data_IF_285693954630
#
_entry.id   IF_285693954630
#
_cell.length_a   1.000
_cell.length_b   1.000
_cell.length_c   1.000
_cell.angle_alpha   90.00
_cell.angle_beta   90.00
_cell.angle_gamma   90.00
#
_symmetry.space_group_name_H-M   'P 1'
#
loop_
_entity.id
_entity.type
_entity.pdbx_description
1 polymer ?
#
# COMPACT_ATOMS: atom_id res chain seq x y z
N UNK A 1 -0.75 -20.03 2.68
CA UNK A 1 -1.03 -20.15 1.03
C UNK A 1 0.50 -20.30 0.39
N UNK A 2 0.23 -21.35 -0.44
CA UNK A 2 1.03 -21.72 -1.22
C UNK A 2 1.28 -21.17 -2.87
N UNK A 3 2.38 -20.52 -3.78
CA UNK A 3 2.00 -20.25 -4.48
C UNK A 3 3.07 -21.37 -5.37
N UNK A 4 1.96 -22.26 -6.47
CA UNK A 4 2.45 -23.34 -6.98
C UNK A 4 2.44 -23.05 -8.81
N UNK A 5 3.78 -23.99 -9.15
CA UNK A 5 3.48 -24.22 -10.22
C UNK A 5 2.96 -25.33 -10.78
N UNK A 6 2.42 -25.43 -11.85
CA UNK A 6 2.00 -27.07 -12.03
C UNK A 6 1.73 -27.14 -13.70
N UNK A 7 1.80 -28.48 -13.88
CA UNK A 7 1.98 -29.00 -15.37
C UNK A 7 0.68 -30.10 -15.27
N UNK A 8 -0.06 -30.34 -16.59
CA UNK A 8 -0.26 -31.53 -16.61
C UNK A 8 -0.05 -32.15 -18.73
N UNK A 9 0.28 -33.12 -18.18
CA UNK A 9 0.89 -33.83 -19.34
C UNK A 9 0.09 -35.13 -19.90
N UNK A 10 -0.25 -35.56 -20.88
CA UNK A 10 -0.98 -37.03 -20.85
C UNK A 10 -2.08 -37.53 -19.97
N UNK A 11 -3.11 -36.68 -19.36
CA UNK A 11 -3.93 -36.62 -18.60
C UNK A 11 -3.34 -36.66 -17.34
N UNK A 12 -1.89 -36.49 -16.62
CA UNK A 12 -1.45 -36.45 -15.64
C UNK A 12 -0.96 -35.60 -14.76
N UNK A 13 -1.36 -34.95 -13.72
CA UNK A 13 -0.68 -33.82 -12.77
C UNK A 13 0.63 -33.78 -12.60
N UNK A 14 1.37 -33.09 -12.93
CA UNK A 14 2.77 -32.56 -12.35
C UNK A 14 2.55 -31.39 -11.57
N UNK A 15 3.38 -31.48 -10.30
CA UNK A 15 3.87 -30.35 -9.23
C UNK A 15 5.08 -29.79 -10.14
N UNK A 16 5.28 -28.74 -10.52
CA UNK A 16 6.59 -28.56 -10.74
C UNK A 16 7.35 -27.44 -9.50
N UNK A 17 6.71 -26.69 -8.92
CA UNK A 17 7.21 -25.88 -8.15
C UNK A 17 5.93 -25.63 -6.70
N UNK A 18 6.56 -25.20 -5.49
CA UNK A 18 5.33 -24.60 -4.69
C UNK A 18 6.41 -23.30 -3.48
N UNK A 19 6.01 -22.33 -3.27
CA UNK A 19 7.04 -21.64 -2.47
C UNK A 19 5.51 -20.78 -1.45
N UNK A 20 6.30 -20.31 -0.35
CA UNK A 20 5.15 -19.57 0.01
C UNK A 20 5.05 -18.10 -0.12
N UNK A 21 3.69 -18.29 -1.11
CA UNK A 21 2.99 -16.78 -1.40
C UNK A 21 3.27 -16.01 -1.39
N UNK A 22 4.43 -14.61 -2.12
CA UNK A 22 3.95 -13.22 -1.71
C UNK A 22 2.44 -12.48 -1.48
N UNK A 23 2.31 -11.78 -0.59
CA UNK A 23 1.35 -11.43 -0.52
C UNK A 23 0.99 -9.98 0.06
N UNK A 24 -0.29 -9.29 0.34
CA UNK A 24 -0.17 -7.90 0.98
C UNK A 24 -0.30 -8.29 2.21
N UNK A 25 -0.26 -6.85 3.49
CA UNK A 25 -0.96 -7.31 4.49
C UNK A 25 -2.03 -7.55 4.66
N UNK A 26 -2.90 -7.15 4.47
CA UNK A 26 -4.49 -7.32 4.33
C UNK A 26 -4.29 -9.20 4.05
N UNK A 27 -3.91 -9.72 3.13
CA UNK A 27 -4.35 -10.82 2.49
C UNK A 27 -3.70 -11.79 3.35
N UNK A 28 -2.24 -11.34 4.55
CA UNK A 28 -1.11 -12.20 5.37
C UNK A 28 -2.03 -12.15 6.41
N UNK A 29 -2.68 -11.04 6.98
CA UNK A 29 -3.67 -11.21 8.25
C UNK A 29 -4.82 -11.71 8.02
N UNK A 30 -5.77 -12.02 7.14
CA UNK A 30 -6.89 -12.97 6.52
C UNK A 30 -6.72 -14.23 6.61
N UNK A 31 -5.61 -14.64 5.94
CA UNK A 31 -5.23 -16.59 5.93
C UNK A 31 -4.83 -16.32 7.36
N UNK A 32 -3.96 -15.92 8.18
CA UNK A 32 -3.81 -16.36 9.21
C UNK A 32 -5.08 -16.39 10.18
N UNK A 33 -5.86 -15.19 9.89
CA UNK A 33 -7.10 -15.01 11.13
C UNK A 33 -7.89 -16.35 10.99
N UNK A 34 -8.25 -16.95 9.69
CA UNK A 34 -8.91 -17.85 8.80
C UNK A 34 -7.99 -19.44 8.84
N UNK A 35 -6.64 -19.68 8.80
CA UNK A 35 -6.35 -20.44 9.26
C UNK A 35 -6.36 -21.13 10.91
N UNK A 36 -6.27 -19.54 11.98
CA UNK A 36 -6.98 -19.92 13.31
C UNK A 36 -8.07 -20.30 13.60
N UNK A 37 -9.00 -20.12 12.99
CA UNK A 37 -10.52 -20.22 12.92
C UNK A 37 -10.64 -21.86 12.63
N UNK A 38 -9.85 -21.95 11.76
CA UNK A 38 -9.98 -23.50 11.25
C UNK A 38 -9.16 -24.73 11.91
N UNK A 39 -8.68 -24.02 13.29
CA UNK A 39 -7.99 -24.85 13.82
C UNK A 39 -6.51 -25.25 13.15
N UNK A 40 -6.25 -25.02 12.29
CA UNK A 40 -4.66 -25.53 11.44
C UNK A 40 -3.56 -25.09 12.20
N UNK A 41 -3.62 -23.72 12.61
CA UNK A 41 -2.65 -23.31 14.24
C UNK A 41 -3.40 -22.41 14.53
N UNK A 42 -1.71 -22.63 15.92
CA UNK A 42 -2.40 -21.77 17.55
C UNK A 42 -2.22 -20.09 17.12
N UNK A 43 -2.37 -19.37 18.00
CA UNK A 43 -2.45 -17.94 18.18
C UNK A 43 -1.08 -17.72 18.25
N UNK A 44 -0.27 -18.33 18.89
CA UNK A 44 1.36 -17.77 18.68
C UNK A 44 1.53 -18.26 17.36
N UNK A 45 1.22 -19.16 16.55
CA UNK A 45 1.75 -19.37 15.57
C UNK A 45 1.07 -18.25 14.39
N UNK A 46 0.24 -17.98 14.81
CA UNK A 46 -0.81 -17.13 13.80
C UNK A 46 0.07 -15.52 13.82
N UNK A 47 0.58 -15.28 15.11
CA UNK A 47 1.50 -13.37 15.60
C UNK A 47 2.65 -14.11 14.45
N UNK A 48 3.35 -14.99 14.86
CA UNK A 48 4.91 -15.33 14.68
C UNK A 48 4.09 -15.39 12.45
N UNK A 49 3.44 -15.71 12.19
CA UNK A 49 3.59 -15.26 10.55
C UNK A 49 2.86 -13.99 9.58
N UNK A 50 2.83 -13.36 11.05
CA UNK A 50 2.74 -11.57 10.47
C UNK A 50 3.91 -11.31 10.46
N UNK A 51 4.44 -10.75 8.99
CA UNK A 51 5.20 -9.82 9.00
C UNK A 51 4.89 -8.21 9.51
N UNK A 52 5.88 -7.67 10.59
CA UNK A 52 5.56 -6.70 11.51
C UNK A 52 5.78 -5.53 10.02
N UNK A 53 6.57 -5.10 9.57
CA UNK A 53 6.72 -4.39 8.74
C UNK A 53 5.60 -4.01 7.21
N UNK A 54 4.76 -5.63 7.20
CA UNK A 54 3.52 -5.42 6.22
C UNK A 54 2.41 -4.71 6.88
N UNK A 55 2.30 -4.71 8.04
CA UNK A 55 0.94 -4.24 8.75
C UNK A 55 1.01 -2.60 8.86
N UNK A 56 2.20 -1.91 8.47
CA UNK A 56 1.89 -1.05 7.82
C UNK A 56 1.00 -0.62 6.69
N UNK A 57 1.21 -1.44 5.75
CA UNK A 57 0.26 -1.19 4.32
C UNK A 57 -1.26 -1.12 4.65
N UNK A 58 -1.90 -1.84 5.61
CA UNK A 58 -3.17 -1.32 6.85
C UNK A 58 -3.52 -0.15 6.86
N UNK A 59 -2.81 0.75 7.42
CA UNK A 59 -2.07 1.51 8.28
C UNK A 59 -2.85 2.81 7.16
N UNK A 60 -1.74 2.65 5.99
CA UNK A 60 -2.60 3.24 5.44
C UNK A 60 -3.65 3.91 4.55
N UNK A 61 -4.01 5.59 4.02
CA UNK A 61 -5.25 5.28 3.65
C UNK A 61 -5.49 5.08 2.25
N UNK A 62 -6.20 4.42 1.75
CA UNK A 62 -6.57 4.04 0.28
C UNK A 62 -7.85 4.54 0.46
N UNK A 63 -6.94 4.71 -1.67
CA UNK A 63 -8.82 5.05 -2.36
C UNK A 63 -9.86 3.70 -2.53
N UNK A 64 -11.04 4.51 -2.33
CA UNK A 64 -12.06 3.66 -2.92
C UNK A 64 -11.47 3.03 -4.50
N UNK A 65 -11.87 1.46 -4.82
CA UNK A 65 -11.72 1.33 -5.86
C UNK A 65 -12.00 1.51 -7.24
N UNK A 66 -13.66 1.69 -6.54
CA UNK A 66 -14.48 1.94 -8.01
C UNK A 66 -14.37 3.42 -8.18
N UNK A 67 -14.32 4.17 -7.41
CA UNK A 67 -13.80 5.86 -7.79
C UNK A 67 -12.07 5.98 -8.38
N UNK A 68 -11.54 5.19 -8.31
CA UNK A 68 -10.21 5.20 -8.78
C UNK A 68 -10.03 4.94 -9.96
N UNK A 69 -11.24 3.24 -10.35
CA UNK A 69 -11.12 3.55 -11.67
C UNK A 69 -11.97 4.33 -12.67
N UNK A 70 -13.00 5.12 -12.10
CA UNK A 70 -13.64 6.10 -12.71
C UNK A 70 -12.66 7.36 -12.70
N UNK A 71 -11.62 7.59 -12.30
CA UNK A 71 -10.52 8.67 -12.48
C UNK A 71 -10.04 8.87 -13.28
N UNK A 72 -10.03 10.36 -13.46
CA UNK A 72 -9.34 10.62 -15.09
C UNK A 72 -7.43 10.76 -14.71
N UNK A 73 -7.09 9.85 -14.79
CA UNK A 73 -5.66 10.20 -14.66
C UNK A 73 -5.04 11.02 -15.64
N UNK A 74 -4.35 12.18 -15.07
CA UNK A 74 -3.67 13.50 -15.77
C UNK A 74 -1.96 13.26 -15.71
N UNK A 75 -1.51 12.46 -15.14
CA UNK A 75 -0.35 12.26 -15.12
C UNK A 75 0.33 11.06 -13.98
N UNK A 76 1.12 10.45 -14.32
CA UNK A 76 2.38 9.39 -13.30
C UNK A 76 3.60 9.71 -12.91
N UNK A 77 4.25 9.91 -11.43
CA UNK A 77 5.46 10.31 -11.28
C UNK A 77 5.93 8.75 -10.58
N UNK A 78 6.95 8.42 -9.75
CA UNK A 78 7.44 7.59 -8.73
C UNK A 78 6.90 7.55 -7.34
N UNK A 79 6.59 6.26 -6.93
CA UNK A 79 6.08 5.98 -5.61
C UNK A 79 7.19 5.76 -4.60
N UNK A 80 7.52 7.38 -4.17
CA UNK A 80 8.21 7.90 -3.15
C UNK A 80 7.55 6.78 -1.67
N UNK A 81 6.38 6.98 -1.36
CA UNK A 81 6.03 6.80 -0.08
C UNK A 81 4.24 6.49 -0.63
N UNK A 82 4.26 4.99 -0.06
CA UNK A 82 2.64 4.35 -0.23
C UNK A 82 1.41 5.10 0.53
N UNK A 83 0.27 5.61 0.08
CA UNK A 83 -0.76 5.93 0.80
C UNK A 83 -1.76 6.91 -0.26
N UNK A 84 -3.22 7.31 0.19
CA UNK A 84 -3.97 8.26 -0.81
C UNK A 84 -4.31 8.98 -0.48
N UNK A 85 -3.84 9.94 -0.96
CA UNK A 85 -4.25 11.70 -0.26
C UNK A 85 -5.26 12.43 -1.42
N UNK A 86 -5.80 13.24 -0.65
CA UNK A 86 -7.01 14.17 -1.34
C UNK A 86 -6.47 15.46 -0.51
N UNK A 87 -6.54 16.26 -1.62
CA UNK A 87 -6.55 18.10 -0.72
C UNK A 87 -6.53 19.09 -2.13
N UNK A 88 -6.70 20.38 -1.40
CA UNK A 88 -6.54 21.48 -2.24
C UNK A 88 -5.03 21.32 -2.35
N UNK A 89 -4.79 21.89 -3.85
CA UNK A 89 -3.30 21.82 -3.98
C UNK A 89 -3.05 23.81 -3.71
N UNK A 90 -1.44 23.38 -3.21
CA UNK A 90 -0.91 24.43 -2.56
C UNK A 90 0.45 24.17 -3.29
N UNK A 91 1.28 25.65 -3.73
CA UNK A 91 2.78 26.13 -4.15
C UNK A 91 3.60 26.13 -2.99
N UNK A 92 3.07 26.88 -1.92
CA UNK A 92 3.56 27.35 -1.08
C UNK A 92 3.52 26.38 0.33
N UNK A 93 4.31 26.14 1.18
CA UNK A 93 4.62 25.31 2.99
C UNK A 93 3.78 26.80 3.18
N UNK A 94 3.49 27.42 3.53
CA UNK A 94 3.07 28.43 4.69
C UNK A 94 0.92 28.34 4.34
N UNK A 95 1.29 27.92 2.79
CA UNK A 95 -0.42 28.17 2.58
C UNK A 95 -1.31 26.71 2.98
N UNK A 96 -0.34 25.81 3.65
CA UNK A 96 -0.98 24.05 3.37
C UNK A 96 -1.90 24.30 4.63
N UNK A 97 -1.78 25.49 5.71
CA UNK A 97 -2.57 25.40 6.49
C UNK A 97 -4.13 25.81 6.64
N UNK A 98 -4.18 27.11 5.14
CA UNK A 98 -5.28 27.91 4.60
C UNK A 98 -6.40 26.07 4.89
N UNK A 99 -6.07 25.62 3.97
CA UNK A 99 -6.86 24.25 3.52
C UNK A 99 -7.07 23.06 5.33
N UNK A 100 -8.44 22.50 5.13
CA UNK A 100 -8.23 21.18 5.91
C UNK A 100 -8.10 20.28 5.93
N UNK A 101 -7.15 20.20 3.93
CA UNK A 101 -6.74 18.97 3.75
C UNK A 101 -5.75 19.47 2.28
N UNK A 102 -4.41 19.85 2.10
CA UNK A 102 -4.01 20.07 1.43
C UNK A 102 -3.11 19.23 0.50
N UNK A 103 -2.99 19.33 -0.56
CA UNK A 103 -1.36 18.87 -1.25
C UNK A 103 -0.65 19.25 -1.72
N UNK A 104 0.96 19.14 -0.99
CA UNK A 104 1.91 20.20 -1.33
C UNK A 104 2.58 19.89 -2.97
N UNK A 105 2.57 21.07 -3.91
CA UNK A 105 3.24 20.52 -5.30
C UNK A 105 4.17 21.42 -5.38
N UNK A 106 5.64 20.73 -5.62
CA UNK A 106 6.76 21.85 -5.63
C UNK A 106 7.47 21.30 -6.98
N UNK A 107 8.54 21.91 -7.05
CA UNK A 107 9.62 21.37 -8.15
C UNK A 107 10.58 20.28 -7.30
N UNK A 108 11.00 20.70 -6.14
CA UNK A 108 12.04 19.87 -5.68
C UNK A 108 11.66 20.32 -3.99
N UNK A 109 11.64 19.36 -3.27
CA UNK A 109 11.54 19.93 -1.98
C UNK A 109 12.64 20.51 -1.26
N UNK A 110 13.03 21.17 -0.27
CA UNK A 110 14.20 21.68 0.38
C UNK A 110 14.05 21.94 2.10
N UNK A 111 14.56 21.90 3.00
CA UNK A 111 14.51 22.05 4.11
C UNK A 111 13.39 23.00 4.57
N UNK A 112 13.09 24.17 3.88
CA UNK A 112 12.86 25.06 4.43
C UNK A 112 10.93 24.62 4.06
N UNK A 113 11.02 23.93 3.28
CA UNK A 113 9.20 23.25 3.13
C UNK A 113 8.91 21.88 4.21
N UNK A 114 9.78 22.26 5.20
CA UNK A 114 9.85 20.23 6.01
C UNK A 114 8.24 21.12 7.29
N UNK A 115 8.09 22.26 7.49
CA UNK A 115 6.62 22.61 8.37
C UNK A 115 5.77 22.17 7.51
N UNK A 116 5.64 22.44 5.90
CA UNK A 116 4.24 22.63 5.03
C UNK A 116 4.48 20.90 4.83
N UNK A 117 5.08 20.15 4.66
CA UNK A 117 5.28 18.76 4.25
C UNK A 117 4.86 17.89 5.70
N UNK A 118 4.99 18.27 6.92
CA UNK A 118 4.62 17.31 7.83
C UNK A 118 2.89 17.82 8.09
N UNK A 119 2.36 19.26 7.36
CA UNK A 119 0.79 19.29 7.34
C UNK A 119 0.15 19.18 6.12
N UNK A 120 1.16 18.85 4.94
CA UNK A 120 -0.07 18.15 3.83
C UNK A 120 -0.53 16.93 4.15
N UNK A 121 -1.50 16.20 3.29
CA UNK A 121 -2.05 15.17 3.57
C UNK A 121 -1.26 14.25 2.08
N UNK A 122 -0.07 15.03 1.09
CA UNK A 122 0.05 14.66 0.33
C UNK A 122 1.44 15.45 -0.50
N UNK A 123 2.42 14.70 -0.90
CA UNK A 123 3.49 15.92 -1.66
C UNK A 123 3.56 15.23 -3.16
N UNK A 124 3.45 16.42 -3.87
CA UNK A 124 3.79 15.99 -5.42
C UNK A 124 4.85 17.16 -5.85
N UNK A 125 6.41 16.53 -6.36
CA UNK A 125 7.31 16.48 -7.07
C UNK A 125 7.32 16.66 -8.24
N UNK A 126 7.89 18.05 -9.29
CA UNK A 126 8.41 17.33 -10.47
C UNK A 126 9.79 17.00 -10.84
N UNK A 127 10.64 16.94 -9.59
CA UNK A 127 11.96 16.58 -9.86
C UNK A 127 12.10 15.41 -8.42
N UNK A 128 12.99 14.93 -8.39
CA UNK A 128 13.03 14.00 -7.29
C UNK A 128 14.95 14.03 -7.05
#
# INVERSE_FOLDING_TARGET
>A
MQDMEFTIQDGKLWILQTRNGKRTGAAMVKIAMDFLKEGLITEEEAILRIEPNKLDELLHPVFDPEALKAAHIIAQGLPASPGAATGKIVFFADETTKFKHSILVRIETSPEDLEGMNIAKGILTARG
#
